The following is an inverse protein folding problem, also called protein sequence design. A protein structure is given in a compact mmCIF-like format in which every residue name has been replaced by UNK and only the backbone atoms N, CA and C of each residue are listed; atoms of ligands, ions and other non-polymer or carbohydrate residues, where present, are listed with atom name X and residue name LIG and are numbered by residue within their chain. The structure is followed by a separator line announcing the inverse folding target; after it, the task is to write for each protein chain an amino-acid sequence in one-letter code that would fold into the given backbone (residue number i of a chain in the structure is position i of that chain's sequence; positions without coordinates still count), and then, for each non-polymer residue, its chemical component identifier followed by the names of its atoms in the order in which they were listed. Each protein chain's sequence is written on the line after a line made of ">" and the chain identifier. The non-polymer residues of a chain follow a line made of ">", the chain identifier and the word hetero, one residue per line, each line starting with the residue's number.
data_IF_533698967385
#
_entry.id   IF_533698967385
#
_cell.length_a   1.000
_cell.length_b   1.000
_cell.length_c   1.000
_cell.angle_alpha   90.00
_cell.angle_beta   90.00
_cell.angle_gamma   90.00
#
_symmetry.space_group_name_H-M   'P 1'
#
loop_
_entity.id
_entity.type
_entity.pdbx_description
1 polymer ?
#
# COMPACT_ATOMS: atom_id res chain seq x y z
N UNK A 1 -15.02 -16.40 -13.98
CA UNK A 1 -14.76 -15.06 -13.92
C UNK A 1 -16.24 -14.52 -14.23
N UNK A 2 -17.20 -15.21 -15.07
CA UNK A 2 -18.80 -15.11 -15.02
C UNK A 2 -19.14 -14.17 -13.77
N UNK A 3 -18.40 -15.02 -12.29
CA UNK A 3 -19.39 -14.34 -11.13
C UNK A 3 -18.58 -13.15 -10.67
N UNK A 4 -17.02 -12.77 -11.18
CA UNK A 4 -16.26 -12.05 -10.51
C UNK A 4 -16.38 -10.41 -10.83
N UNK A 5 -17.12 -9.44 -10.34
CA UNK A 5 -17.29 -7.98 -10.75
C UNK A 5 -16.13 -7.05 -10.53
N UNK A 6 -15.21 -7.44 -9.86
CA UNK A 6 -14.02 -6.90 -9.84
C UNK A 6 -12.67 -7.37 -8.90
N UNK A 7 -11.55 -6.95 -8.98
CA UNK A 7 -10.56 -7.74 -8.53
C UNK A 7 -10.00 -6.56 -7.67
N UNK A 8 -9.53 -6.49 -6.23
CA UNK A 8 -8.78 -5.71 -5.79
C UNK A 8 -7.47 -6.01 -4.89
N UNK A 9 -6.32 -5.56 -5.86
CA UNK A 9 -4.99 -5.68 -5.03
C UNK A 9 -4.75 -5.21 -4.05
N UNK A 10 -4.42 -5.59 -2.83
CA UNK A 10 -4.12 -4.88 -1.86
C UNK A 10 -2.99 -5.44 -0.93
N UNK A 11 -1.70 -4.94 -0.90
CA UNK A 11 -0.19 -4.98 -0.75
C UNK A 11 -0.26 -4.44 0.84
N UNK A 12 0.10 -5.15 1.62
CA UNK A 12 0.13 -5.00 3.04
C UNK A 12 1.43 -4.61 3.23
N UNK A 13 2.37 -3.31 3.46
CA UNK A 13 3.29 -2.84 4.00
C UNK A 13 3.77 -2.59 5.22
N UNK A 14 4.90 -2.82 5.83
CA UNK A 14 5.13 -1.86 6.96
C UNK A 14 6.22 -1.18 7.01
N UNK A 15 6.23 0.31 6.86
CA UNK A 15 6.68 1.68 7.24
C UNK A 15 6.47 2.88 8.07
N UNK A 16 7.56 3.25 8.21
CA UNK A 16 7.43 4.07 9.92
C UNK A 16 7.81 5.58 9.47
N UNK A 17 7.90 6.21 7.87
CA UNK A 17 8.28 7.11 7.75
C UNK A 17 7.27 7.96 7.29
N UNK A 18 7.24 7.92 5.70
CA UNK A 18 6.11 9.15 5.31
C UNK A 18 5.09 8.67 4.60
N UNK A 19 5.06 7.32 4.66
CA UNK A 19 4.09 6.65 3.71
C UNK A 19 2.26 6.25 4.27
N UNK A 20 1.86 7.06 3.75
CA UNK A 20 0.19 7.02 4.34
C UNK A 20 -0.41 5.81 4.71
N UNK A 21 -1.75 5.63 5.60
CA UNK A 21 -2.01 4.65 5.88
C UNK A 21 -2.30 3.78 4.66
N UNK A 22 -3.17 4.70 3.36
CA UNK A 22 -3.71 4.07 2.40
C UNK A 22 -3.25 4.87 0.72
N UNK A 23 -2.60 4.62 0.43
CA UNK A 23 -2.59 4.84 -1.85
C UNK A 23 -3.03 3.92 -2.39
N UNK A 24 -3.93 4.41 -3.36
CA UNK A 24 -4.36 3.51 -4.76
C UNK A 24 -3.41 4.60 -5.82
N UNK A 25 -3.07 3.32 -6.83
CA UNK A 25 -2.28 3.01 -7.77
C UNK A 25 -2.93 2.75 -8.80
N UNK A 26 -1.90 3.20 -9.60
CA UNK A 26 -2.01 2.59 -11.49
C UNK A 26 -1.14 1.02 -11.11
N UNK A 27 -1.35 0.31 -12.40
CA UNK A 27 -0.89 -0.61 -12.52
C UNK A 27 0.67 -0.86 -12.72
N UNK A 28 0.98 0.39 -13.75
CA UNK A 28 2.94 0.88 -12.86
C UNK A 28 3.41 0.50 -12.04
N UNK A 29 2.22 1.84 -11.44
CA UNK A 29 2.99 1.90 -9.80
C UNK A 29 2.71 0.76 -8.84
N UNK A 30 2.12 -0.27 -9.25
CA UNK A 30 1.99 -1.09 -7.94
C UNK A 30 2.77 -2.21 -8.35
N UNK A 31 3.33 -2.71 -10.05
CA UNK A 31 4.29 -3.42 -10.07
C UNK A 31 5.56 -2.68 -9.51
N UNK A 32 5.65 -1.30 -9.79
CA UNK A 32 6.98 -0.77 -9.18
C UNK A 32 6.89 -0.95 -7.70
N UNK A 33 6.36 -0.81 -7.04
CA UNK A 33 5.79 -1.16 -5.57
C UNK A 33 6.29 -1.90 -5.01
N UNK A 34 5.90 -3.45 -5.58
CA UNK A 34 6.22 -4.70 -5.54
C UNK A 34 7.50 -4.87 -6.06
N UNK A 35 7.97 -4.50 -7.04
CA UNK A 35 9.82 -4.56 -7.37
C UNK A 35 10.34 -4.09 -6.52
N UNK A 36 10.21 -3.01 -5.92
CA UNK A 36 11.08 -2.35 -4.96
C UNK A 36 11.09 -2.50 -3.44
N UNK A 37 10.12 -3.83 -3.13
CA UNK A 37 9.53 -3.84 -2.07
C UNK A 37 9.64 -2.61 -0.51
N UNK A 38 8.63 -1.81 -0.96
CA UNK A 38 9.44 -0.50 -0.29
C UNK A 38 8.24 -1.14 1.46
N UNK A 39 8.71 -2.20 1.96
CA UNK A 39 8.49 -2.47 3.32
C UNK A 39 9.62 -2.80 3.93
N UNK A 40 9.78 -2.87 5.31
CA UNK A 40 10.71 -2.72 6.43
C UNK A 40 10.58 -4.11 6.99
N UNK A 41 11.71 -5.33 6.84
CA UNK A 41 12.14 -6.68 7.15
C UNK A 41 11.82 -6.79 8.92
N UNK A 42 11.08 -7.29 8.68
CA UNK A 42 10.60 -8.21 10.12
C UNK A 42 10.60 -9.43 10.43
N UNK A 43 11.41 -10.84 9.11
CA UNK A 43 11.55 -11.91 9.42
C UNK A 43 12.76 -11.96 9.98
N UNK A 44 12.86 -13.27 10.68
CA UNK A 44 13.86 -13.63 11.61
C UNK A 44 14.88 -14.72 10.75
N UNK A 45 15.25 -14.25 9.24
CA UNK A 45 16.25 -14.82 8.61
C UNK A 45 17.34 -14.70 8.57
N UNK A 46 17.83 -12.85 8.82
CA UNK A 46 19.16 -12.76 8.88
C UNK A 46 19.07 -11.51 10.02
N UNK A 47 20.20 -11.52 11.22
CA UNK A 47 19.96 -11.12 12.48
C UNK A 47 19.77 -9.21 12.80
N UNK A 48 18.95 -9.14 11.87
CA UNK A 48 18.53 -7.67 11.20
C UNK A 48 17.29 -6.98 11.25
N UNK A 49 16.72 -7.44 12.45
CA UNK A 49 15.33 -6.99 13.19
C UNK A 49 15.55 -5.64 13.31
N UNK A 50 14.40 -4.57 12.56
CA UNK A 50 14.43 -3.01 12.60
C UNK A 50 15.28 -2.24 12.05
N UNK A 51 16.06 -2.89 10.65
CA UNK A 51 16.92 -2.00 9.78
C UNK A 51 15.93 -1.86 8.51
N UNK A 52 15.96 -0.88 7.78
CA UNK A 52 14.84 -1.06 6.66
C UNK A 52 16.40 -2.02 5.51
N UNK A 53 15.79 -2.96 4.65
CA UNK A 53 16.79 -3.07 4.01
C UNK A 53 15.56 -3.55 2.77
N UNK A 54 16.64 -2.48 1.84
CA UNK A 54 16.60 -2.55 0.41
C UNK A 54 16.87 -3.89 -0.25
N UNK A 55 15.64 -5.19 0.09
CA UNK A 55 16.02 -5.98 -0.91
C UNK A 55 15.10 -6.00 -1.70
N UNK A 56 14.41 -5.88 -3.14
CA UNK A 56 13.61 -6.70 -4.13
C UNK A 56 13.20 -7.96 -3.10
N UNK A 57 12.01 -7.50 -3.51
CA UNK A 57 11.02 -8.88 -3.28
C UNK A 57 11.27 -10.36 -2.85
N UNK A 58 12.20 -9.93 -1.87
CA UNK A 58 13.04 -10.82 -1.13
C UNK A 58 12.78 -12.39 -0.85
N UNK A 59 11.26 -12.77 -1.64
CA UNK A 59 11.05 -13.87 -1.34
C UNK A 59 11.41 -14.90 -2.03
N UNK A 60 12.71 -15.48 -0.75
CA UNK A 60 13.47 -16.86 -1.02
C UNK A 60 12.72 -17.89 -1.60
N UNK A 61 11.11 -17.94 -1.83
CA UNK A 61 10.78 -18.80 -2.81
C UNK A 61 10.72 -18.25 -4.38
N UNK A 62 10.98 -17.23 -4.63
CA UNK A 62 11.04 -16.53 -5.90
C UNK A 62 12.43 -17.20 -6.66
N UNK A 63 11.96 -18.14 -7.67
CA UNK A 63 12.80 -18.67 -8.62
C UNK A 63 12.46 -17.89 -10.32
N UNK A 64 13.82 -17.08 -10.79
CA UNK A 64 13.62 -16.87 -12.12
C UNK A 64 14.44 -15.73 -12.01
N UNK A 65 14.59 -14.77 -13.46
CA UNK A 65 15.50 -13.54 -13.29
C UNK A 65 14.66 -12.53 -12.73
N UNK A 66 15.53 -11.57 -11.72
CA UNK A 66 14.62 -10.17 -11.10
C UNK A 66 13.68 -9.38 -12.33
N UNK A 67 13.82 -9.09 -13.27
CA UNK A 67 13.60 -8.76 -14.23
C UNK A 67 12.38 -9.35 -14.89
N UNK A 68 12.43 -10.66 -15.45
CA UNK A 68 11.00 -11.13 -15.55
C UNK A 68 9.86 -11.26 -15.00
N UNK A 69 10.04 -11.25 -13.88
CA UNK A 69 8.76 -11.98 -12.82
C UNK A 69 7.87 -10.55 -13.10
N UNK A 70 8.36 -9.26 -13.03
CA UNK A 70 8.10 -8.21 -12.74
C UNK A 70 7.21 -7.68 -13.95
N UNK A 71 7.90 -8.14 -15.23
CA UNK A 71 7.40 -7.34 -16.74
C UNK A 71 6.29 -8.42 -16.66
N UNK A 72 5.86 -10.45 -16.26
CA UNK A 72 4.99 -11.38 -16.49
C UNK A 72 4.17 -10.83 -15.79
N UNK A 73 4.22 -10.13 -14.49
CA UNK A 73 3.44 -10.00 -13.30
C UNK A 73 2.46 -8.74 -14.10
N UNK A 74 2.88 -7.46 -14.57
CA UNK A 74 2.74 -6.55 -15.61
C UNK A 74 2.24 -7.05 -16.94
N UNK A 75 2.25 -8.32 -17.54
CA UNK A 75 1.56 -8.58 -18.74
C UNK A 75 0.54 -9.15 -18.39
N UNK A 76 0.40 -10.60 -17.07
CA UNK A 76 -0.86 -10.86 -16.70
C UNK A 76 -1.72 -9.96 -16.44
N UNK A 77 -1.35 -8.65 -15.52
CA UNK A 77 -2.63 -7.75 -14.79
C UNK A 77 -2.98 -6.90 -16.21
N UNK A 78 -2.26 -6.65 -17.46
CA UNK A 78 -2.70 -6.08 -18.39
C UNK A 78 -3.69 -6.66 -18.71
N UNK A 79 -3.63 -8.53 -19.39
CA UNK A 79 -4.22 -9.30 -20.01
C UNK A 79 -5.71 -9.57 -19.37
N UNK A 80 -5.86 -9.17 -18.41
CA UNK A 80 -7.15 -9.54 -17.09
C UNK A 80 -7.75 -8.37 -17.43
N UNK A 81 -7.09 -7.09 -17.50
CA UNK A 81 -7.91 -6.19 -17.90
C UNK A 81 -8.62 -5.89 -18.94
N UNK A 82 -7.54 -6.21 -20.69
CA UNK A 82 -7.96 -6.18 -21.54
C UNK A 82 -9.28 -7.37 -21.85
N UNK A 83 -9.37 -8.51 -21.01
CA UNK A 83 -10.21 -9.34 -21.11
C UNK A 83 -11.47 -8.86 -20.66
N UNK A 84 -11.59 -7.88 -19.76
CA UNK A 84 -12.72 -7.20 -18.94
C UNK A 84 -12.86 -7.09 -17.55
N UNK A 85 -11.34 -7.72 -17.33
CA UNK A 85 -11.70 -7.86 -15.59
C UNK A 85 -11.23 -6.64 -14.90
N UNK A 86 -12.06 -5.27 -14.14
CA UNK A 86 -11.93 -4.54 -13.17
C UNK A 86 -11.18 -4.60 -12.45
N UNK A 87 -9.98 -4.16 -12.45
CA UNK A 87 -8.82 -4.03 -11.43
C UNK A 87 -8.48 -2.65 -10.39
N UNK A 88 -8.51 -2.84 -9.63
CA UNK A 88 -8.27 -1.52 -8.56
C UNK A 88 -6.82 -1.76 -7.44
N UNK A 89 -5.88 -1.26 -7.80
CA UNK A 89 -4.41 -1.50 -7.02
C UNK A 89 -4.56 -0.42 -5.80
N UNK A 90 -4.17 -1.02 -5.04
CA UNK A 90 -3.93 -0.33 -3.16
C UNK A 90 -2.77 -1.20 -2.73
N UNK A 91 -2.36 -0.17 -1.79
CA UNK A 91 -1.45 -0.43 -0.52
C UNK A 91 -1.65 -0.03 0.84
N UNK A 92 -1.33 -0.59 1.62
CA UNK A 92 -2.11 -0.45 2.89
C UNK A 92 -0.31 -0.17 3.95
N UNK A 93 -0.34 0.70 4.54
CA UNK A 93 1.17 1.38 5.33
C UNK A 93 -0.13 0.36 6.96
N UNK A 94 0.87 -0.58 7.28
CA UNK A 94 0.59 -1.36 8.85
C UNK A 94 1.45 -1.11 9.66
N UNK A 95 2.35 0.15 9.48
CA UNK A 95 3.56 0.51 10.34
C UNK A 95 3.03 1.59 11.18
N UNK A 96 3.67 2.82 11.00
CA UNK A 96 3.43 4.03 11.19
C UNK A 96 3.79 5.35 10.09
N UNK A 97 3.81 6.25 10.80
CA UNK A 97 4.35 7.64 9.76
C UNK A 97 5.12 8.17 11.26
N UNK A 98 6.48 9.15 10.33
CA UNK A 98 7.00 10.39 11.27
C UNK A 98 7.61 9.50 11.90
N UNK A 99 8.40 8.49 12.10
CA UNK A 99 9.71 8.47 12.74
C UNK A 99 11.11 8.59 12.14
N UNK A 100 11.19 8.77 13.51
CA UNK A 100 12.91 9.84 13.34
C UNK A 100 14.42 8.92 13.10
N UNK A 101 14.18 7.85 13.48
CA UNK A 101 14.99 6.84 13.23
C UNK A 101 14.67 5.32 12.95
N UNK A 102 15.13 4.45 12.52
CA UNK A 102 14.84 3.41 12.17
C UNK A 102 14.70 2.10 13.50
N UNK A 103 15.82 2.65 13.76
CA UNK A 103 16.15 1.69 15.68
C UNK A 103 14.63 1.46 15.99
N UNK A 104 13.70 2.22 16.10
CA UNK A 104 12.80 2.55 17.01
C UNK A 104 11.36 2.58 16.51
N UNK A 105 11.49 3.04 15.91
CA UNK A 105 9.95 3.30 15.20
C UNK A 105 9.19 4.14 16.42
N UNK A 106 10.19 5.64 16.51
CA UNK A 106 10.01 6.75 17.69
C UNK A 106 10.15 7.90 17.17
N UNK A 107 9.90 8.69 18.05
CA UNK A 107 10.21 9.88 18.26
C UNK A 107 9.00 10.77 18.11
N UNK A 108 8.98 11.80 18.40
CA UNK A 108 8.07 13.27 18.84
C UNK A 108 7.04 13.39 17.86
N UNK A 109 7.69 12.88 16.23
CA UNK A 109 6.22 12.88 15.28
C UNK A 109 5.57 11.64 14.79
N UNK A 110 6.18 10.71 15.76
CA UNK A 110 5.62 9.09 15.29
C UNK A 110 4.23 8.98 15.97
N UNK A 111 3.61 8.56 14.78
CA UNK A 111 2.35 7.75 14.98
C UNK A 111 1.90 6.59 14.40
N UNK A 112 1.83 5.65 15.55
CA UNK A 112 1.67 4.05 14.94
C UNK A 112 0.19 3.92 14.08
N UNK A 113 0.20 3.77 13.03
CA UNK A 113 -1.26 3.06 12.43
C UNK A 113 -2.13 1.96 12.75
N UNK A 114 -3.04 2.17 13.67
CA UNK A 114 -3.54 1.02 14.29
C UNK A 114 -4.43 0.07 13.37
N UNK A 115 -4.20 -0.89 13.97
CA UNK A 115 -5.50 -2.12 13.24
C UNK A 115 -6.59 -1.89 13.01
N UNK A 116 -7.12 -0.93 13.65
CA UNK A 116 -8.84 -0.44 13.68
C UNK A 116 -8.47 0.53 12.27
N UNK A 117 -7.50 1.41 12.31
CA UNK A 117 -7.82 2.12 11.20
C UNK A 117 -7.79 1.45 9.70
N UNK A 118 -6.56 0.51 9.98
CA UNK A 118 -6.43 -0.67 8.60
C UNK A 118 -7.78 -1.29 8.22
N UNK A 119 -8.25 -1.76 8.90
CA UNK A 119 -9.80 -2.40 8.62
C UNK A 119 -11.05 -1.26 8.65
N UNK A 120 -11.15 -0.50 9.39
CA UNK A 120 -11.91 0.36 8.28
C UNK A 120 -11.84 1.65 7.38
N UNK A 121 -10.40 1.06 6.70
CA UNK A 121 -10.27 1.63 5.47
C UNK A 121 -10.58 0.01 4.03
N UNK A 122 -10.12 -0.60 4.97
CA UNK A 122 -10.62 -2.10 3.63
C UNK A 122 -11.62 -1.71 3.93
N UNK A 123 -12.35 -1.79 4.63
CA UNK A 123 -14.15 -1.62 4.56
C UNK A 123 -14.52 -0.66 3.87
N UNK A 124 -14.16 0.46 4.03
CA UNK A 124 -14.40 1.85 3.20
C UNK A 124 -13.78 1.72 1.73
N UNK A 125 -12.96 1.00 1.36
CA UNK A 125 -12.60 0.51 -0.14
C UNK A 125 -13.55 -0.03 -1.02
N UNK A 126 -14.41 -1.06 -0.11
CA UNK A 126 -15.12 -2.42 -0.78
C UNK A 126 -16.52 -1.81 -1.21
N UNK A 127 -17.16 -0.84 -0.07
CA UNK A 127 -18.20 0.43 0.12
C UNK A 127 -17.84 1.10 -1.10
N UNK A 128 -16.82 1.72 -2.08
CA UNK A 128 -16.41 2.86 -2.48
C UNK A 128 -16.68 3.85 -1.75
N UNK A 129 -16.32 4.09 -0.68
CA UNK A 129 -16.40 5.04 0.72
C UNK A 129 -15.21 5.70 0.98
N UNK A 130 -13.87 5.67 0.34
CA UNK A 130 -12.73 6.21 0.21
C UNK A 130 -12.60 7.59 -0.54
N UNK A 131 -12.63 8.54 -0.13
CA UNK A 131 -12.11 10.01 -0.90
C UNK A 131 -10.69 9.84 -0.59
N UNK A 132 -9.78 9.80 -2.05
CA UNK A 132 -8.56 10.02 -2.97
C UNK A 132 -8.08 11.70 -3.23
N UNK A 133 -6.64 11.89 -2.82
CA UNK A 133 -6.45 13.07 -3.54
C UNK A 133 -5.28 12.61 -4.31
N UNK A 134 -4.51 13.21 -4.89
CA UNK A 134 -3.10 13.23 -6.07
C UNK A 134 -2.24 13.82 -4.79
N UNK A 135 -0.98 13.30 -4.51
CA UNK A 135 -0.17 13.72 -4.07
C UNK A 135 0.69 13.88 -4.34
N UNK A 136 1.72 15.63 -4.56
CA UNK A 136 2.63 15.39 -5.77
C UNK A 136 4.20 14.66 -5.45
N UNK A 137 4.00 14.46 -4.34
CA UNK A 137 5.36 14.27 -3.61
C UNK A 137 6.20 12.24 -3.56
N UNK A 138 4.46 11.61 -3.31
CA UNK A 138 4.76 10.82 -3.65
C UNK A 138 4.36 9.92 -5.06
N UNK A 139 3.79 11.02 -5.59
CA UNK A 139 3.31 10.85 -6.73
C UNK A 139 1.96 10.02 -7.51
N UNK A 140 1.31 9.60 -6.38
CA UNK A 140 0.01 8.64 -6.09
C UNK A 140 -0.61 9.18 -5.31
N UNK A 141 -2.15 8.74 -5.60
CA UNK A 141 -3.32 8.65 -5.15
C UNK A 141 -3.56 8.55 -3.23
N UNK A 142 -3.87 9.18 -2.27
CA UNK A 142 -3.61 8.83 -0.49
C UNK A 142 -4.97 9.06 -0.48
N UNK A 143 -5.37 8.18 0.33
CA UNK A 143 -6.61 8.24 1.01
C UNK A 143 -6.21 9.64 1.96
N UNK A 144 -7.75 10.43 1.84
CA UNK A 144 -7.23 11.94 2.66
C UNK A 144 -9.01 12.05 3.43
N UNK A 145 -9.77 11.00 3.00
CA UNK A 145 -11.04 10.82 3.93
C UNK A 145 -11.99 9.87 3.74
N UNK A 146 -12.84 9.16 4.61
CA UNK A 146 -14.03 8.20 4.36
C UNK A 146 -15.07 8.57 4.16
N UNK A 147 -16.02 9.25 3.70
CA UNK A 147 -17.37 9.28 3.18
C UNK A 147 -18.13 8.59 3.34
N UNK A 148 -19.76 9.50 3.98
CA UNK A 148 -20.95 8.29 3.97
C UNK A 148 -21.90 8.45 2.92
N UNK A 149 -22.91 7.50 3.03
CA UNK A 149 -23.74 7.33 1.56
C UNK A 149 -24.30 8.82 1.19
N UNK A 150 -24.32 9.82 2.22
CA UNK A 150 -24.42 11.46 1.47
C UNK A 150 -23.29 12.40 0.81
N UNK A 151 -22.01 11.24 0.80
CA UNK A 151 -20.78 12.15 0.01
C UNK A 151 -20.29 12.78 1.13
N UNK A 152 -20.32 12.77 2.84
CA UNK A 152 -20.22 14.14 3.70
C UNK A 152 -18.86 13.03 4.07
N UNK A 153 -17.71 13.69 4.12
CA UNK A 153 -16.53 13.34 5.01
C UNK A 153 -17.24 13.14 6.13
N UNK A 154 -16.75 11.93 6.72
CA UNK A 154 -17.00 11.64 8.35
C UNK A 154 -15.71 11.44 8.88
N UNK A 155 -14.73 10.88 8.57
CA UNK A 155 -13.11 10.59 8.85
C UNK A 155 -12.49 11.31 8.59
N UNK A 156 -12.09 12.20 8.74
CA UNK A 156 -11.06 13.40 8.04
C UNK A 156 -8.80 12.52 7.88
N UNK A 157 -8.71 12.50 7.42
CA UNK A 157 -7.13 11.57 7.40
C UNK A 157 -6.02 12.38 6.84
N UNK A 158 -6.46 13.69 6.51
CA UNK A 158 -5.71 14.85 6.09
C UNK A 158 -4.94 15.52 7.54
N UNK A 159 -5.26 15.66 8.42
CA UNK A 159 -4.97 16.50 10.05
C UNK A 159 -3.93 15.51 10.71
N UNK A 160 -4.14 14.36 10.69
CA UNK A 160 -3.97 13.25 11.64
C UNK A 160 -2.68 11.93 10.48
N UNK A 161 -2.74 12.44 9.03
CA UNK A 161 -1.85 11.24 8.62
C UNK A 161 -1.49 11.68 7.38
N UNK A 162 -1.27 12.85 7.16
CA UNK A 162 -0.79 13.59 5.51
C UNK A 162 -0.72 14.63 6.16
N UNK A 163 0.88 14.11 6.61
CA UNK A 163 2.19 15.31 7.07
C UNK A 163 3.28 16.03 5.81
#
# INVERSE_FOLDING_TARGET
>A
MEDTDQVFWQEVMRQNTVIPPLRRLSLEQYVRVLMYGEAVQMGAAIGAIGRPYIEYFSDPFIIGLEDEIPNLMYFILQQMSWGGMPQRYYVFNTGGVGADSNEEASGPKYKKISKELTLMLQEALIRDAVKFEYDSTLRSEVAVAIVNESGKEVVDLRSEWLR
#
